data_IF_204711473289
#
_entry.id   IF_204711473289
#
_cell.length_a   1.000
_cell.length_b   1.000
_cell.length_c   1.000
_cell.angle_alpha   90.00
_cell.angle_beta   90.00
_cell.angle_gamma   90.00
#
_symmetry.space_group_name_H-M   'P 1'
#
loop_
_entity.id
_entity.type
_entity.pdbx_description
1 polymer ?
#
# COMPACT_ATOMS: atom_id res chain seq x y z
N UNK A 1 1.35 11.74 -16.11
CA UNK A 1 -0.16 11.44 -15.84
C UNK A 1 -0.65 11.85 -13.80
N UNK A 2 -1.67 11.91 -14.01
CA UNK A 2 -2.31 12.02 -12.41
C UNK A 2 -2.61 10.69 -11.93
N UNK A 3 -1.94 10.27 -11.08
CA UNK A 3 -2.76 9.11 -10.36
C UNK A 3 -4.21 8.95 -9.95
N UNK A 4 -4.91 8.13 -10.33
CA UNK A 4 -6.13 8.01 -9.69
C UNK A 4 -6.19 7.30 -8.88
N UNK A 5 -6.63 7.94 -7.24
CA UNK A 5 -6.95 6.44 -6.14
C UNK A 5 -7.80 5.85 -6.13
N UNK A 6 -8.84 6.22 -6.83
CA UNK A 6 -10.37 5.28 -6.96
C UNK A 6 -10.19 3.97 -7.63
N UNK A 7 -9.21 3.42 -8.25
CA UNK A 7 -9.20 2.19 -8.64
C UNK A 7 -9.05 1.45 -7.48
N UNK A 8 -7.73 1.71 -6.99
CA UNK A 8 -7.13 1.30 -5.57
C UNK A 8 -8.46 1.13 -4.17
N UNK A 9 -8.97 2.54 -3.87
CA UNK A 9 -10.29 2.83 -3.31
C UNK A 9 -11.34 1.30 -3.36
N UNK A 10 -11.89 1.64 -5.16
CA UNK A 10 -12.54 0.12 -5.42
C UNK A 10 -12.33 -1.18 -5.17
N UNK A 11 -11.45 -1.19 -5.60
CA UNK A 11 -9.97 -2.87 -4.80
C UNK A 11 -10.57 -3.05 -3.05
N UNK A 12 -10.47 -2.06 -2.65
CA UNK A 12 -10.49 -1.62 -1.02
C UNK A 12 -11.38 -2.59 -0.31
N UNK A 13 -12.17 -1.53 -1.02
CA UNK A 13 -14.06 -1.93 -0.45
C UNK A 13 -14.61 -3.08 -0.92
N UNK A 14 -14.69 -3.07 -2.06
CA UNK A 14 -14.74 -5.11 -3.01
C UNK A 14 -14.27 -5.98 -1.75
N UNK A 15 -12.76 -6.00 -1.14
CA UNK A 15 -12.46 -6.68 -0.64
C UNK A 15 -12.87 -7.07 0.45
N UNK A 16 -13.26 -6.03 1.40
CA UNK A 16 -13.39 -5.80 2.48
C UNK A 16 -14.69 -6.32 2.83
N UNK A 17 -15.90 -5.41 2.15
CA UNK A 17 -16.78 -6.64 1.70
C UNK A 17 -17.42 -8.16 1.05
N UNK A 18 -16.30 -8.66 1.04
CA UNK A 18 -16.09 -10.18 0.00
C UNK A 18 -16.61 -9.73 -0.98
N UNK A 19 -16.95 -8.98 -1.90
CA UNK A 19 -17.37 -8.62 -3.27
C UNK A 19 -16.94 -9.62 -4.54
N UNK A 20 -17.40 -9.91 -5.34
CA UNK A 20 -16.52 -10.61 -6.22
C UNK A 20 -16.60 -9.31 -7.51
N UNK A 21 -16.19 -9.34 -8.63
CA UNK A 21 -16.49 -8.42 -9.46
C UNK A 21 -17.75 -8.30 -10.21
N UNK A 22 -17.86 -9.92 -10.61
CA UNK A 22 -19.44 -9.71 -11.26
C UNK A 22 -20.51 -9.42 -9.98
N UNK A 23 -20.62 -9.82 -8.45
CA UNK A 23 -21.63 -8.96 -8.11
C UNK A 23 -21.53 -7.39 -7.93
N UNK A 24 -20.54 -6.90 -7.90
CA UNK A 24 -20.25 -5.03 -7.75
C UNK A 24 -21.00 -5.03 -8.97
N UNK A 25 -20.33 -5.34 -10.49
CA UNK A 25 -20.89 -5.38 -11.92
C UNK A 25 -22.43 -5.24 -11.96
N UNK A 26 -22.81 -6.13 -11.25
CA UNK A 26 -24.84 -6.52 -11.58
C UNK A 26 -24.99 -5.28 -10.52
N UNK A 27 -24.81 -5.25 -9.34
CA UNK A 27 -25.17 -4.61 -8.81
C UNK A 27 -25.70 -2.82 -9.22
N UNK A 28 -24.08 -2.37 -10.05
CA UNK A 28 -24.31 -0.98 -10.54
C UNK A 28 -24.83 -0.97 -12.15
N UNK A 29 -25.19 -1.95 -12.32
CA UNK A 29 -25.61 -2.16 -13.83
C UNK A 29 -24.87 -2.22 -14.85
N UNK A 30 -23.60 -2.76 -14.58
CA UNK A 30 -22.57 -2.82 -15.96
C UNK A 30 -21.88 -4.08 -15.98
N UNK A 31 -21.09 -4.31 -17.32
CA UNK A 31 -20.54 -5.58 -17.53
C UNK A 31 -19.37 -5.77 -16.08
N UNK A 32 -19.49 -6.59 -15.86
CA UNK A 32 -18.21 -7.23 -14.86
C UNK A 32 -16.56 -6.76 -16.06
N UNK A 33 -16.71 -7.17 -16.87
CA UNK A 33 -15.30 -6.23 -17.90
C UNK A 33 -15.60 -4.57 -17.75
N UNK A 34 -16.31 -4.07 -17.67
CA UNK A 34 -16.47 -2.48 -17.35
C UNK A 34 -16.14 -2.45 -15.73
N UNK A 35 -16.30 -2.92 -14.99
CA UNK A 35 -16.26 -2.90 -13.80
C UNK A 35 -14.74 -3.16 -13.53
N UNK A 36 -14.15 -3.96 -13.89
CA UNK A 36 -12.63 -4.17 -13.90
C UNK A 36 -12.02 -3.64 -14.44
N UNK A 37 -12.22 -2.61 -15.62
CA UNK A 37 -11.49 -1.47 -16.34
C UNK A 37 -11.95 0.08 -15.00
N UNK A 38 -12.60 -0.38 -14.31
CA UNK A 38 -12.32 0.72 -12.90
C UNK A 38 -11.42 0.40 -11.80
N UNK A 39 -11.50 -0.97 -11.42
CA UNK A 39 -10.05 -1.41 -10.91
C UNK A 39 -8.91 -0.94 -10.97
N UNK A 40 -8.62 -1.17 -12.06
CA UNK A 40 -7.54 -1.03 -13.13
C UNK A 40 -7.93 0.62 -13.61
N UNK A 41 -8.02 1.48 -13.38
CA UNK A 41 -8.24 2.74 -13.64
C UNK A 41 -7.90 2.85 -15.28
N UNK A 42 -7.97 2.01 -16.00
CA UNK A 42 -8.30 2.02 -17.52
C UNK A 42 -9.29 2.94 -18.02
N UNK A 43 -10.44 2.75 -16.93
CA UNK A 43 -11.78 3.78 -17.45
C UNK A 43 -12.17 4.53 -16.03
N UNK A 44 -12.83 5.58 -15.98
CA UNK A 44 -13.00 6.57 -15.23
C UNK A 44 -14.60 6.03 -14.75
N UNK A 45 -15.38 5.61 -13.42
CA UNK A 45 -16.55 5.43 -13.32
C UNK A 45 -17.38 6.76 -13.74
N UNK A 46 -18.51 6.84 -14.74
CA UNK A 46 -19.67 7.66 -14.64
C UNK A 46 -20.20 8.38 -13.08
N UNK A 47 -20.70 9.78 -13.24
CA UNK A 47 -21.05 9.96 -11.37
C UNK A 47 -22.32 9.16 -11.00
N UNK A 48 -23.00 8.81 -12.61
CA UNK A 48 -24.33 7.76 -11.39
C UNK A 48 -23.89 6.41 -11.14
N UNK A 49 -22.34 5.72 -12.01
CA UNK A 49 -21.94 4.96 -11.09
C UNK A 49 -21.39 5.07 -9.68
N UNK A 50 -20.65 5.83 -10.16
CA UNK A 50 -20.11 6.70 -8.38
C UNK A 50 -21.15 6.24 -7.32
N UNK A 51 -22.63 6.79 -7.63
CA UNK A 51 -23.79 7.17 -6.43
C UNK A 51 -23.86 5.75 -6.01
N UNK A 52 -24.26 4.67 -7.03
CA UNK A 52 -24.55 3.52 -7.06
C UNK A 52 -23.06 2.64 -5.92
N UNK A 53 -22.25 2.68 -6.33
CA UNK A 53 -20.77 2.20 -5.71
C UNK A 53 -21.04 3.03 -4.34
N UNK A 54 -20.77 4.23 -4.13
CA UNK A 54 -21.53 4.74 -2.97
C UNK A 54 -22.75 4.25 -1.92
N UNK A 55 -23.80 3.84 -2.63
CA UNK A 55 -25.18 3.45 -1.89
C UNK A 55 -24.22 2.18 -1.56
N UNK A 56 -23.77 0.94 -2.64
CA UNK A 56 -23.23 -0.19 -2.47
C UNK A 56 -23.13 -0.90 -0.97
N UNK A 57 -21.56 0.67 -1.15
CA UNK A 57 -20.46 0.24 0.53
C UNK A 57 -21.27 0.91 1.21
N UNK A 58 -22.20 1.63 1.23
CA UNK A 58 -22.77 2.34 2.47
C UNK A 58 -22.01 3.61 2.97
N UNK A 59 -21.22 4.29 1.64
CA UNK A 59 -20.76 5.66 2.26
C UNK A 59 -20.72 6.62 1.27
N UNK A 60 -20.13 7.72 1.94
CA UNK A 60 -20.52 9.08 0.96
C UNK A 60 -19.86 9.10 -0.42
N UNK A 61 -20.19 9.77 -1.17
CA UNK A 61 -19.43 9.94 -2.19
C UNK A 61 -17.94 10.45 -2.51
N UNK A 62 -17.94 11.51 -1.28
CA UNK A 62 -16.71 12.35 -0.93
C UNK A 62 -15.94 10.90 -0.12
N UNK A 63 -16.23 10.21 0.53
CA UNK A 63 -15.47 8.98 1.14
C UNK A 63 -14.45 7.85 0.26
N UNK A 64 -15.78 7.63 -1.53
CA UNK A 64 -14.82 7.12 -2.44
C UNK A 64 -14.09 8.12 -3.02
N UNK A 65 -14.49 9.32 -3.57
CA UNK A 65 -13.30 9.95 -4.10
C UNK A 65 -12.48 10.42 -3.42
N UNK A 66 -12.42 11.22 -1.75
CA UNK A 66 -11.62 12.02 -1.97
C UNK A 66 -10.40 11.17 -1.60
N UNK A 67 -8.86 12.09 -2.23
CA UNK A 67 -7.79 11.54 -1.99
C UNK A 67 -7.12 11.50 -0.97
N UNK A 68 -7.97 12.05 0.13
CA UNK A 68 -7.42 12.14 1.35
C UNK A 68 -8.40 11.39 2.46
N UNK A 69 -8.01 10.82 3.41
CA UNK A 69 -8.45 10.51 4.86
C UNK A 69 -8.35 9.15 4.30
N UNK A 70 -7.48 8.40 5.15
CA UNK A 70 -7.58 6.82 6.08
C UNK A 70 -8.08 7.90 7.20
N UNK A 71 -8.92 7.03 8.17
CA UNK A 71 -9.45 7.79 9.18
C UNK A 71 -8.74 6.41 9.91
N UNK A 72 -7.42 6.52 10.23
CA UNK A 72 -6.99 5.76 11.52
C UNK A 72 -7.93 5.59 12.60
N UNK A 73 -8.32 4.81 13.15
CA UNK A 73 -8.87 4.72 14.43
C UNK A 73 -8.49 5.00 15.52
N UNK A 74 -8.75 6.12 16.56
CA UNK A 74 -7.98 6.48 17.75
C UNK A 74 -7.45 5.96 18.67
N UNK A 75 -7.68 4.02 18.46
CA UNK A 75 -6.81 3.40 19.47
C UNK A 75 -5.66 3.34 19.56
N UNK A 76 -4.82 3.80 19.03
CA UNK A 76 -3.78 3.43 19.42
C UNK A 76 -2.86 5.04 20.15
N UNK A 77 -3.03 6.07 20.63
CA UNK A 77 -2.90 7.04 21.20
C UNK A 77 -2.52 6.24 23.08
N UNK A 78 -2.56 5.58 23.51
CA UNK A 78 -3.17 5.23 25.24
C UNK A 78 -1.95 4.51 25.63
N UNK A 79 -0.88 3.79 25.49
CA UNK A 79 0.50 3.70 25.58
C UNK A 79 1.64 4.41 24.65
N UNK A 80 2.38 5.07 25.23
CA UNK A 80 3.94 4.84 25.64
C UNK A 80 4.16 6.47 26.20
N UNK A 81 4.65 6.80 27.24
CA UNK A 81 5.49 7.69 28.02
C UNK A 81 6.61 8.08 27.57
N UNK A 82 7.25 8.13 26.22
CA UNK A 82 8.29 8.63 25.46
C UNK A 82 8.22 9.30 24.67
N UNK A 83 8.76 10.63 25.02
CA UNK A 83 8.62 12.12 24.15
C UNK A 83 9.14 11.94 22.57
N UNK A 84 8.20 11.85 22.12
CA UNK A 84 7.97 11.98 20.76
C UNK A 84 7.32 13.47 20.25
N UNK A 85 7.68 14.72 19.60
CA UNK A 85 7.16 15.64 19.74
C UNK A 85 5.99 15.64 18.79
N UNK A 86 5.02 16.11 19.09
CA UNK A 86 3.66 16.09 18.63
C UNK A 86 3.67 16.80 17.15
N UNK A 87 4.31 16.23 16.49
CA UNK A 87 4.09 17.02 14.74
C UNK A 87 3.69 15.49 13.57
N UNK A 88 4.20 14.55 14.31
CA UNK A 88 3.58 13.38 12.90
C UNK A 88 1.53 13.07 12.61
N UNK A 89 1.51 14.45 12.17
CA UNK A 89 0.62 13.49 11.04
C UNK A 89 1.60 13.12 9.72
N UNK A 90 1.22 11.92 10.09
CA UNK A 90 1.81 11.04 8.78
C UNK A 90 1.40 11.80 7.74
N UNK A 91 2.29 12.10 6.15
CA UNK A 91 1.94 12.54 5.45
C UNK A 91 1.27 11.59 4.37
N UNK A 92 0.52 11.93 3.96
CA UNK A 92 -0.31 10.42 2.97
C UNK A 92 0.84 10.16 1.81
N UNK A 93 0.96 11.62 1.18
CA UNK A 93 2.16 11.64 0.35
C UNK A 93 3.41 10.67 0.04
N UNK A 94 3.88 11.23 1.44
CA UNK A 94 5.00 9.79 2.02
C UNK A 94 4.89 8.20 2.08
N UNK A 95 3.77 8.15 2.59
CA UNK A 95 2.71 6.56 2.12
C UNK A 95 2.54 6.19 1.05
N UNK A 96 2.50 7.16 0.09
CA UNK A 96 2.08 6.46 -1.39
C UNK A 96 3.56 5.93 -1.71
N UNK A 97 4.29 6.99 -1.73
CA UNK A 97 6.18 6.59 -2.14
C UNK A 97 6.23 5.00 -1.64
N UNK A 98 6.27 4.90 -0.04
CA UNK A 98 6.25 3.87 0.43
C UNK A 98 5.87 2.46 -0.45
N UNK A 99 4.45 2.80 -0.62
CA UNK A 99 3.87 1.29 -0.92
C UNK A 99 4.66 1.30 -2.74
N UNK A 100 5.00 2.37 -2.95
CA UNK A 100 5.19 1.89 -4.80
C UNK A 100 6.79 1.48 -4.36
N UNK A 101 7.52 1.64 -3.65
CA UNK A 101 8.61 0.93 -3.50
C UNK A 101 8.60 -0.60 -2.75
N UNK A 102 7.90 -0.56 -2.02
CA UNK A 102 7.17 -2.11 -1.33
C UNK A 102 7.13 -2.70 -2.58
N UNK A 103 6.39 -2.25 -3.69
CA UNK A 103 5.57 -3.01 -4.88
C UNK A 103 6.95 -3.11 -5.96
N UNK A 104 7.56 -2.80 -6.03
CA UNK A 104 9.14 -2.88 -7.02
C UNK A 104 9.91 -3.79 -6.16
N UNK A 105 9.71 -3.89 -5.07
CA UNK A 105 10.57 -5.36 -4.20
C UNK A 105 10.79 -6.79 -4.65
N UNK A 106 11.85 -7.18 -4.77
CA UNK A 106 11.97 -8.72 -5.52
C UNK A 106 12.78 -9.46 -4.64
N UNK A 107 12.82 -10.34 -3.68
CA UNK A 107 11.43 -10.39 -3.18
C UNK A 107 10.70 -9.46 -2.63
N UNK A 108 9.41 -9.73 -2.52
CA UNK A 108 8.30 -8.61 -1.69
C UNK A 108 9.01 -9.09 -0.46
N UNK A 109 8.83 -7.89 0.34
CA UNK A 109 9.24 -7.05 1.75
C UNK A 109 8.22 -7.72 2.24
N UNK A 110 7.98 -8.36 3.38
CA UNK A 110 7.58 -8.88 4.42
C UNK A 110 7.26 -7.48 5.96
N UNK A 111 6.03 -7.02 5.48
CA UNK A 111 6.12 -5.80 6.50
C UNK A 111 5.90 -6.36 8.10
N UNK A 112 5.37 -7.49 7.85
CA UNK A 112 4.73 -7.88 9.84
C UNK A 112 6.65 -8.06 10.08
N UNK A 113 7.34 -8.27 9.38
CA UNK A 113 8.57 -9.42 10.11
C UNK A 113 9.78 -7.67 10.06
N UNK A 114 9.25 -6.61 9.70
CA UNK A 114 10.33 -5.40 9.98
C UNK A 114 10.12 -5.00 12.01
N UNK A 115 10.98 -5.37 12.05
CA UNK A 115 11.37 -4.63 13.51
C UNK A 115 12.41 -3.11 13.72
N UNK A 116 12.26 -2.59 14.65
CA UNK A 116 12.58 -1.17 15.01
C UNK A 116 13.95 -1.27 14.50
N UNK A 117 14.82 -2.46 14.98
CA UNK A 117 16.40 -2.60 14.65
C UNK A 117 16.51 -2.46 13.21
N UNK A 118 15.66 -2.71 12.05
CA UNK A 118 15.69 -2.67 11.12
C UNK A 118 15.32 -1.09 10.14
N UNK A 119 14.50 -0.39 10.96
CA UNK A 119 14.62 0.53 10.25
C UNK A 119 15.45 2.28 11.11
N UNK A 120 16.30 1.87 12.10
CA UNK A 120 17.11 2.07 12.90
C UNK A 120 18.70 2.29 11.90
N UNK A 121 18.81 0.64 11.44
CA UNK A 121 19.84 0.60 10.41
C UNK A 121 19.71 0.91 8.98
N UNK A 122 18.25 1.18 8.64
CA UNK A 122 18.17 2.28 7.32
C UNK A 122 17.85 3.57 7.88
N UNK A 123 17.82 4.01 8.85
CA UNK A 123 18.39 5.52 9.12
C UNK A 123 19.74 6.03 9.28
N UNK A 124 20.30 4.98 9.82
CA UNK A 124 21.86 4.92 9.93
C UNK A 124 22.38 4.84 8.48
N UNK A 125 22.19 3.82 7.66
CA UNK A 125 22.90 3.17 6.38
C UNK A 125 22.24 4.58 5.25
N UNK A 126 21.52 5.44 5.51
CA UNK A 126 21.28 6.74 4.63
C UNK A 126 21.57 7.66 5.24
N UNK A 127 22.86 7.97 6.39
CA UNK A 127 23.51 8.52 6.43
C UNK A 127 24.94 8.47 6.00
N UNK A 128 25.40 7.29 5.51
CA UNK A 128 26.79 6.58 5.03
C UNK A 128 27.08 7.51 3.65
N UNK A 129 28.36 7.28 3.17
CA UNK A 129 28.66 7.99 2.38
C UNK A 129 28.22 7.17 1.32
N UNK A 130 28.25 7.29 -0.03
CA UNK A 130 27.57 6.63 -1.29
C UNK A 130 28.52 5.47 -1.40
N UNK A 131 29.71 5.64 -1.59
CA UNK A 131 30.79 4.16 -1.58
C UNK A 131 30.41 3.06 -0.55
N UNK A 132 30.01 3.65 0.84
CA UNK A 132 29.72 2.77 2.21
C UNK A 132 28.38 2.04 1.81
N UNK A 133 27.74 2.55 1.21
CA UNK A 133 25.81 2.62 1.16
C UNK A 133 26.22 1.41 -0.59
N UNK A 134 27.20 1.37 -1.28
CA UNK A 134 26.86 0.68 -2.31
C UNK A 134 28.00 -1.05 -1.47
N UNK A 135 28.66 -0.72 -1.11
CA UNK A 135 29.45 -1.69 -0.52
C UNK A 135 28.51 -2.50 0.78
N UNK A 136 27.74 -1.91 1.25
CA UNK A 136 26.45 -2.96 2.14
C UNK A 136 25.86 -3.30 1.17
N UNK A 137 25.43 -2.80 0.19
CA UNK A 137 24.31 -3.30 -1.09
C UNK A 137 25.03 -4.65 -1.51
N UNK A 138 26.20 -4.28 -2.20
CA UNK A 138 26.79 -5.66 -2.48
C UNK A 138 27.33 -6.80 -1.87
N UNK A 139 27.51 -6.71 -0.50
CA UNK A 139 27.81 -7.24 0.58
C UNK A 139 26.21 -8.16 0.87
N UNK A 140 25.32 -7.45 1.52
CA UNK A 140 23.99 -7.97 1.89
C UNK A 140 23.94 -8.84 0.41
N UNK A 141 23.77 -8.45 -1.09
CA UNK A 141 23.65 -9.23 -2.02
C UNK A 141 24.34 -10.36 -2.25
N UNK A 142 25.81 -10.48 -1.69
CA UNK A 142 26.47 -11.23 -2.21
C UNK A 142 25.68 -12.69 -0.80
N UNK A 143 25.61 -12.11 0.30
CA UNK A 143 25.54 -12.98 1.44
C UNK A 143 23.92 -13.87 1.09
N UNK A 144 22.88 -12.97 0.35
CA UNK A 144 21.66 -13.61 0.28
C UNK A 144 22.01 -14.49 -1.01
N UNK A 145 22.32 -14.54 -1.87
CA UNK A 145 23.16 -15.23 -2.85
C UNK A 145 23.74 -16.83 -2.60
N UNK A 146 24.68 -16.38 -1.14
CA UNK A 146 25.29 -18.06 -1.41
C UNK A 146 24.62 -18.70 -0.06
N UNK A 147 23.81 -17.96 0.42
CA UNK A 147 22.69 -18.78 1.68
C UNK A 147 21.91 -19.21 0.70
N UNK A 148 20.97 -18.84 -0.73
CA UNK A 148 20.29 -19.70 -1.70
C UNK A 148 20.94 -20.74 -1.80
N UNK A 149 22.09 -20.68 -2.77
CA UNK A 149 23.42 -21.84 -3.20
C UNK A 149 23.08 -22.68 -2.16
N UNK A 150 23.44 -22.57 -0.95
CA UNK A 150 23.29 -23.42 0.55
C UNK A 150 22.01 -24.34 0.43
N UNK A 151 20.96 -23.74 0.54
CA UNK A 151 19.55 -24.41 0.67
C UNK A 151 19.37 -25.05 -0.48
N UNK A 152 19.69 -24.84 -1.75
CA UNK A 152 19.47 -25.82 -3.06
C UNK A 152 19.90 -27.16 -3.10
N UNK A 153 21.52 -27.13 -2.21
CA UNK A 153 22.40 -28.10 -2.28
C UNK A 153 21.73 -29.57 -0.77
N UNK A 154 21.03 -29.25 -0.17
CA UNK A 154 20.87 -29.91 0.59
C UNK A 154 19.11 -30.38 0.60
N UNK A 155 18.88 -30.37 -0.46
CA UNK A 155 17.25 -30.46 -0.88
C UNK A 155 17.66 -31.20 -2.55
#
# INVERSE_FOLDING_TARGET
>A
MSLSLLPLKLIELRKKHNYTQEYVSSYIHISRGGYSQYETGKRVPSSESLLKLAELYNISINQLINPHIISVSDNFLSDSSAAYPATNSIDVYKLKDLGILLLNSSPPLDIQSITQNDINFLSNYKKLSPQDQEDIRLFVSCKYKNQVKRNKKEN
#
